data_IF_281675928431
#
_entry.id   IF_281675928431
#
_cell.length_a   1.000
_cell.length_b   1.000
_cell.length_c   1.000
_cell.angle_alpha   90.00
_cell.angle_beta   90.00
_cell.angle_gamma   90.00
#
_symmetry.space_group_name_H-M   'P 1'
#
loop_
_entity.id
_entity.type
_entity.pdbx_description
1 polymer ?
#
# COMPACT_ATOMS: atom_id res chain seq x y z
N UNK A 1 -4.56 39.72 -40.64
CA UNK A 1 -4.77 40.04 -38.43
C UNK A 1 -3.91 38.50 -38.30
N UNK A 2 -3.40 38.43 -37.86
CA UNK A 2 -2.45 37.57 -37.20
C UNK A 2 -2.91 36.30 -35.88
N UNK A 3 -2.65 35.37 -36.35
CA UNK A 3 -3.69 34.45 -34.99
C UNK A 3 -2.58 34.60 -34.21
N UNK A 4 -3.35 35.34 -32.68
CA UNK A 4 -2.85 35.83 -31.88
C UNK A 4 -1.61 33.92 -30.91
N UNK A 5 -2.11 33.01 -31.18
CA UNK A 5 -1.68 31.66 -30.49
C UNK A 5 -0.97 30.90 -31.74
N UNK A 6 -0.99 31.53 -32.50
CA UNK A 6 0.46 30.66 -33.59
C UNK A 6 2.04 30.75 -33.12
N UNK A 7 2.64 30.17 -32.90
CA UNK A 7 4.12 30.42 -32.56
C UNK A 7 4.72 30.80 -33.70
N UNK A 8 5.52 32.29 -33.69
CA UNK A 8 6.21 32.88 -34.81
C UNK A 8 6.98 32.18 -35.57
N UNK A 9 7.33 32.16 -36.83
CA UNK A 9 8.30 31.23 -37.24
C UNK A 9 10.00 31.85 -37.83
N UNK A 10 10.83 31.57 -38.53
CA UNK A 10 12.20 31.84 -38.25
C UNK A 10 12.57 32.89 -39.00
N UNK A 11 11.27 33.47 -40.33
CA UNK A 11 11.21 34.31 -40.92
C UNK A 11 10.63 35.67 -39.97
N UNK A 12 9.01 35.75 -39.42
CA UNK A 12 8.89 36.53 -38.61
C UNK A 12 9.67 36.95 -37.15
N UNK A 13 10.99 35.79 -36.67
CA UNK A 13 11.97 36.60 -36.27
C UNK A 13 12.57 37.17 -36.70
N UNK A 14 13.16 36.78 -37.57
CA UNK A 14 14.29 37.61 -38.65
C UNK A 14 14.11 39.11 -38.63
N UNK A 15 12.37 39.68 -38.72
CA UNK A 15 12.10 40.54 -39.35
C UNK A 15 11.87 41.53 -38.20
N UNK A 16 11.45 40.76 -36.58
CA UNK A 16 11.39 41.45 -35.57
C UNK A 16 12.95 41.75 -34.87
N UNK A 17 14.22 40.78 -35.02
CA UNK A 17 14.99 41.31 -34.70
C UNK A 17 15.64 42.12 -35.48
N UNK A 18 15.59 42.74 -37.12
CA UNK A 18 15.82 43.61 -38.02
C UNK A 18 15.02 45.38 -37.28
N UNK A 19 13.68 45.18 -37.17
CA UNK A 19 13.24 46.04 -36.80
C UNK A 19 13.59 46.79 -35.14
N UNK A 20 13.77 45.56 -34.36
CA UNK A 20 14.40 46.03 -33.30
C UNK A 20 16.09 47.32 -33.05
N UNK A 21 16.40 46.44 -33.90
CA UNK A 21 17.86 47.18 -34.54
C UNK A 21 17.55 48.49 -34.86
N UNK A 22 16.43 48.89 -35.76
CA UNK A 22 15.83 50.52 -36.23
C UNK A 22 15.21 51.18 -35.04
N UNK A 23 14.99 50.79 -33.88
CA UNK A 23 14.99 51.57 -33.01
C UNK A 23 15.17 52.66 -31.97
N UNK A 24 14.96 53.73 -31.47
CA UNK A 24 16.08 54.58 -31.30
C UNK A 24 16.99 53.72 -30.21
N UNK A 25 18.35 54.28 -30.14
CA UNK A 25 19.28 53.53 -29.29
C UNK A 25 19.04 52.89 -27.91
N UNK A 26 18.02 53.64 -26.99
CA UNK A 26 18.11 53.87 -25.84
C UNK A 26 17.12 52.84 -25.80
N UNK A 27 15.71 52.20 -26.86
CA UNK A 27 15.14 51.22 -26.71
C UNK A 27 15.64 49.90 -27.41
N UNK A 28 16.33 50.45 -28.51
CA UNK A 28 16.98 49.12 -29.05
C UNK A 28 18.26 48.23 -28.24
N UNK A 29 18.70 48.97 -27.19
CA UNK A 29 19.91 48.62 -26.00
C UNK A 29 18.42 46.87 -25.23
N UNK A 30 17.91 47.48 -24.34
CA UNK A 30 16.62 46.62 -23.78
C UNK A 30 16.27 45.74 -24.47
N UNK A 31 15.56 45.89 -25.55
CA UNK A 31 14.56 45.16 -26.73
C UNK A 31 15.33 44.56 -27.01
N UNK A 32 16.63 44.58 -27.67
CA UNK A 32 17.50 43.61 -28.09
C UNK A 32 18.15 42.80 -26.78
N UNK A 33 18.48 42.95 -25.92
CA UNK A 33 18.87 42.04 -24.67
C UNK A 33 17.49 41.21 -24.23
N UNK A 34 16.13 41.37 -24.75
CA UNK A 34 14.83 40.78 -24.12
C UNK A 34 14.60 39.65 -25.14
N UNK A 35 14.54 40.20 -26.86
CA UNK A 35 14.50 39.28 -27.57
C UNK A 35 15.71 38.48 -27.90
N UNK A 36 16.96 38.53 -27.76
CA UNK A 36 18.03 37.58 -27.13
C UNK A 36 17.72 36.45 -26.14
N UNK A 37 17.21 37.13 -25.36
CA UNK A 37 16.70 36.02 -23.88
C UNK A 37 15.70 35.02 -24.52
N UNK A 38 14.67 35.83 -25.08
CA UNK A 38 13.99 34.92 -25.55
C UNK A 38 14.17 34.02 -26.61
N UNK A 39 14.93 34.31 -27.84
CA UNK A 39 15.47 33.46 -28.40
C UNK A 39 16.30 31.91 -27.90
N UNK A 40 17.15 32.39 -26.63
CA UNK A 40 17.69 31.21 -25.67
C UNK A 40 17.17 30.37 -25.30
N UNK A 41 15.34 31.11 -24.78
CA UNK A 41 13.97 30.41 -24.12
C UNK A 41 13.72 29.31 -25.11
N UNK A 42 13.32 29.96 -26.28
CA UNK A 42 13.10 28.99 -27.61
C UNK A 42 14.04 28.13 -28.04
N UNK A 43 15.14 28.24 -28.12
CA UNK A 43 16.40 26.98 -28.19
C UNK A 43 16.30 26.31 -26.90
N UNK A 44 16.22 26.31 -25.93
CA UNK A 44 16.42 25.46 -24.75
C UNK A 44 15.04 24.53 -24.72
N UNK A 45 14.08 25.13 -25.24
CA UNK A 45 12.67 24.38 -25.08
C UNK A 45 12.90 23.50 -26.85
N UNK A 46 13.66 23.83 -27.85
CA UNK A 46 13.35 23.19 -28.48
C UNK A 46 14.76 21.70 -28.23
N UNK A 47 15.42 22.45 -27.53
CA UNK A 47 16.28 21.15 -26.93
C UNK A 47 16.11 20.23 -26.09
N UNK A 48 15.27 20.40 -24.88
CA UNK A 48 13.79 19.91 -24.34
C UNK A 48 13.31 18.92 -24.72
N UNK A 49 12.51 19.68 -26.08
CA UNK A 49 11.92 18.52 -27.08
C UNK A 49 12.63 17.50 -27.76
N UNK A 50 13.83 18.11 -27.93
CA UNK A 50 14.53 16.68 -28.73
C UNK A 50 14.95 15.76 -27.98
N UNK A 51 15.28 16.25 -26.63
CA UNK A 51 15.95 15.54 -25.39
C UNK A 51 14.49 14.64 -25.05
N UNK A 52 13.34 15.13 -25.12
CA UNK A 52 12.11 14.03 -25.08
C UNK A 52 11.97 12.92 -26.19
N UNK A 53 12.41 13.30 -27.34
CA UNK A 53 12.45 12.53 -28.64
C UNK A 53 13.87 11.54 -28.55
N UNK A 54 14.53 12.18 -27.59
CA UNK A 54 15.75 10.99 -27.54
C UNK A 54 16.26 10.40 -26.46
N UNK A 55 15.54 10.25 -25.61
CA UNK A 55 15.54 9.64 -24.15
C UNK A 55 15.21 8.42 -24.58
N UNK A 56 15.91 7.02 -24.28
CA UNK A 56 15.05 5.78 -24.26
C UNK A 56 13.46 5.92 -23.67
N UNK A 57 12.71 6.02 -24.19
CA UNK A 57 11.19 6.37 -24.23
C UNK A 57 11.09 5.37 -23.05
N UNK A 58 11.12 4.84 -21.52
CA UNK A 58 9.86 4.48 -20.57
C UNK A 58 8.95 5.42 -20.76
N UNK A 59 8.08 4.04 -21.54
CA UNK A 59 6.47 4.65 -22.75
C UNK A 59 6.16 5.46 -21.28
N UNK A 60 5.66 6.81 -21.39
CA UNK A 60 4.36 7.31 -20.80
C UNK A 60 3.49 6.49 -20.93
N UNK A 61 2.97 6.41 -19.61
CA UNK A 61 1.30 5.38 -19.95
C UNK A 61 0.41 5.98 -20.65
N UNK A 62 0.09 5.34 -22.06
CA UNK A 62 -1.01 5.97 -22.47
C UNK A 62 -2.43 6.35 -21.98
N UNK A 63 -3.18 7.28 -22.67
CA UNK A 63 -4.22 7.69 -22.12
C UNK A 63 -4.97 6.94 -21.45
N UNK A 64 -5.56 5.87 -22.03
CA UNK A 64 -6.43 4.57 -21.38
C UNK A 64 -5.23 3.97 -20.14
N UNK A 65 -4.01 4.43 -20.31
CA UNK A 65 -3.56 3.51 -18.58
C UNK A 65 -3.69 4.28 -17.72
N UNK A 66 -3.29 5.35 -17.94
CA UNK A 66 -4.14 6.80 -16.80
C UNK A 66 -5.86 6.57 -16.45
N UNK A 67 -6.32 6.68 -17.21
CA UNK A 67 -8.09 6.53 -17.29
C UNK A 67 -7.93 4.92 -16.43
N UNK A 68 -7.45 3.85 -16.46
CA UNK A 68 -7.52 2.46 -16.51
C UNK A 68 -7.32 2.85 -14.86
N UNK A 69 -5.70 3.46 -14.42
CA UNK A 69 -4.78 3.84 -13.06
C UNK A 69 -5.92 4.30 -12.63
N UNK A 70 -6.81 5.91 -12.92
CA UNK A 70 -7.78 6.50 -12.18
C UNK A 70 -9.48 5.63 -11.90
N UNK A 71 -9.53 4.99 -12.95
CA UNK A 71 -10.46 4.09 -12.13
C UNK A 71 -10.29 3.05 -11.42
N UNK A 72 -9.06 2.11 -11.32
CA UNK A 72 -8.77 1.66 -10.06
C UNK A 72 -8.12 1.84 -8.98
N UNK A 73 -7.88 2.87 -8.88
CA UNK A 73 -8.04 4.18 -7.73
C UNK A 73 -9.29 4.66 -6.94
N UNK A 74 -10.27 4.64 -8.15
CA UNK A 74 -11.85 5.16 -7.60
C UNK A 74 -12.38 3.82 -6.85
N UNK A 75 -12.39 2.70 -7.46
CA UNK A 75 -12.77 1.20 -6.98
C UNK A 75 -11.84 0.72 -5.46
N UNK A 76 -10.58 1.02 -5.16
CA UNK A 76 -10.04 1.12 -4.31
C UNK A 76 -10.25 1.96 -3.02
N UNK A 77 -10.92 3.31 -3.63
CA UNK A 77 -10.48 4.34 -2.76
C UNK A 77 -12.65 3.97 -2.22
N UNK A 78 -13.28 3.16 -2.77
CA UNK A 78 -14.57 2.65 -2.62
C UNK A 78 -14.62 1.40 -1.50
N UNK A 79 -13.84 0.52 -1.94
CA UNK A 79 -13.50 -0.16 -1.09
C UNK A 79 -12.97 0.06 0.52
N UNK A 80 -12.21 0.82 0.46
CA UNK A 80 -11.71 1.54 1.75
C UNK A 80 -13.04 2.34 2.47
N UNK A 81 -13.29 3.08 1.51
CA UNK A 81 -15.00 3.86 2.63
C UNK A 81 -15.60 3.13 2.90
N UNK A 82 -16.30 2.15 2.42
CA UNK A 82 -16.80 1.08 2.68
C UNK A 82 -16.33 0.19 3.90
N UNK A 83 -15.31 -0.02 3.76
CA UNK A 83 -14.63 -0.85 4.89
C UNK A 83 -14.56 -0.07 6.44
N UNK A 84 -14.20 1.12 6.04
CA UNK A 84 -14.42 2.36 7.14
C UNK A 84 -15.42 1.96 7.47
N UNK A 85 -16.55 2.36 7.42
CA UNK A 85 -18.01 2.49 7.73
C UNK A 85 -18.44 1.14 8.13
N UNK A 86 -18.51 0.37 7.62
CA UNK A 86 -18.69 -1.20 8.57
C UNK A 86 -18.24 -1.54 9.96
N UNK A 87 -16.41 -0.93 10.01
CA UNK A 87 -15.75 -1.10 10.97
C UNK A 87 -15.04 -0.02 11.97
N UNK A 88 -16.28 0.62 11.35
CA UNK A 88 -15.57 2.33 12.36
C UNK A 88 -14.32 2.46 12.25
N UNK A 89 -14.43 3.88 11.63
CA UNK A 89 -12.78 4.89 11.98
C UNK A 89 -12.12 5.81 12.75
N UNK A 90 -10.90 5.63 12.85
CA UNK A 90 -10.40 6.49 13.84
C UNK A 90 -8.92 6.78 12.68
N UNK A 91 -9.26 8.26 12.59
CA UNK A 91 -8.64 9.04 11.64
C UNK A 91 -7.19 9.80 12.95
N UNK A 92 -5.93 10.17 12.50
CA UNK A 92 -4.95 10.62 13.14
C UNK A 92 -5.52 11.74 14.33
N UNK A 93 -5.70 11.22 15.34
CA UNK A 93 -5.72 12.10 16.56
C UNK A 93 -7.25 12.16 16.95
N UNK A 94 -8.45 11.25 16.66
CA UNK A 94 -9.44 10.66 16.91
C UNK A 94 -10.15 9.83 17.57
N UNK A 95 -10.91 9.92 18.22
CA UNK A 95 -11.88 8.47 18.96
C UNK A 95 -12.53 7.65 18.17
N UNK A 96 -12.74 6.18 18.01
CA UNK A 96 -13.18 5.61 17.42
C UNK A 96 -14.78 6.10 17.24
N UNK A 97 -15.09 6.03 15.82
CA UNK A 97 -16.89 6.48 15.24
C UNK A 97 -17.06 5.52 15.41
N UNK A 98 -18.38 4.89 16.00
CA UNK A 98 -18.59 3.68 15.94
C UNK A 98 -19.38 3.16 14.33
N UNK A 99 -19.25 1.74 14.71
CA UNK A 99 -19.42 1.41 13.13
C UNK A 99 -21.15 1.67 12.64
N UNK A 100 -21.42 1.98 11.06
CA UNK A 100 -22.18 2.59 10.67
C UNK A 100 -23.06 4.17 11.43
N UNK A 101 -22.69 4.72 12.03
CA UNK A 101 -22.97 5.78 12.83
C UNK A 101 -22.63 7.49 12.03
N UNK A 102 -21.89 7.69 11.97
CA UNK A 102 -21.14 9.13 11.08
C UNK A 102 -19.94 8.42 10.67
N UNK A 103 -19.74 9.40 9.15
CA UNK A 103 -18.87 9.23 8.12
C UNK A 103 -17.93 10.27 9.05
N UNK A 104 -16.34 10.10 9.14
CA UNK A 104 -15.51 11.06 9.69
C UNK A 104 -14.77 11.94 8.77
N UNK A 105 -14.68 12.98 8.91
CA UNK A 105 -14.28 14.07 8.14
C UNK A 105 -12.81 13.56 7.90
N UNK A 106 -12.99 13.22 7.03
CA UNK A 106 -11.39 12.54 6.05
C UNK A 106 -10.56 13.49 5.90
N UNK A 107 -8.69 13.38 6.34
CA UNK A 107 -7.92 14.47 5.80
C UNK A 107 -7.01 13.73 4.91
N UNK A 108 -6.07 14.67 4.41
CA UNK A 108 -4.94 14.30 3.81
C UNK A 108 -3.50 12.92 4.25
N UNK A 109 -3.54 13.58 5.68
CA UNK A 109 -3.12 12.48 5.99
C UNK A 109 -3.15 11.34 6.69
N UNK A 110 -4.90 11.21 6.68
CA UNK A 110 -5.71 10.02 6.98
C UNK A 110 -5.70 8.89 5.96
N UNK A 111 -5.80 9.75 4.68
CA UNK A 111 -5.26 8.95 3.81
C UNK A 111 -3.81 8.53 3.25
N UNK A 112 -2.79 9.33 3.46
CA UNK A 112 -1.53 9.31 3.32
C UNK A 112 -0.95 7.98 4.54
N UNK A 113 -1.48 7.85 5.41
CA UNK A 113 -0.73 7.03 6.46
C UNK A 113 -1.58 6.14 6.56
N UNK A 114 -2.83 6.17 6.19
CA UNK A 114 -4.01 4.31 5.93
C UNK A 114 -3.20 3.27 5.45
N UNK A 115 -2.74 2.64 6.46
CA UNK A 115 -1.99 1.10 6.07
C UNK A 115 -3.10 0.32 5.38
N UNK A 116 -4.58 0.39 5.62
CA UNK A 116 -5.74 -0.33 5.08
C UNK A 116 -5.76 0.14 3.70
N UNK A 117 -5.44 1.58 3.13
CA UNK A 117 -5.61 1.56 2.16
C UNK A 117 -4.54 1.47 0.93
N UNK A 118 -3.49 1.14 1.60
CA UNK A 118 -2.31 1.24 1.23
C UNK A 118 -2.36 -0.45 0.56
N UNK A 119 -2.55 -1.37 1.87
CA UNK A 119 -2.95 -2.65 1.40
C UNK A 119 -3.55 -3.11 0.47
N UNK A 120 -5.51 -2.30 0.07
CA UNK A 120 -6.08 -2.01 -0.71
C UNK A 120 -5.62 -1.74 -2.39
N UNK A 121 -4.70 -0.86 -2.54
CA UNK A 121 -3.80 -0.39 -3.24
C UNK A 121 -2.86 -1.36 -3.88
N UNK A 122 -2.46 -2.57 -3.25
CA UNK A 122 -1.95 -3.49 -3.58
C UNK A 122 -2.49 -4.76 -4.03
N UNK A 123 -3.97 -4.41 -4.13
CA UNK A 123 -4.62 -5.78 -4.60
C UNK A 123 -5.24 -6.64 -3.25
N UNK A 124 -4.30 -5.99 -2.34
CA UNK A 124 -5.03 -7.26 -1.17
C UNK A 124 -6.47 -6.56 -0.15
N UNK A 125 -7.45 -7.89 0.20
CA UNK A 125 -8.35 -7.22 0.96
C UNK A 125 -8.50 -6.79 2.92
N UNK A 126 -9.51 -5.92 2.82
CA UNK A 126 -9.79 -5.74 4.41
C UNK A 126 -9.61 -6.94 4.93
N UNK A 127 -8.92 -7.29 6.33
CA UNK A 127 -9.46 -8.23 7.46
C UNK A 127 -10.77 -8.35 8.03
N UNK A 128 -10.84 -9.05 8.43
CA UNK A 128 -12.14 -9.33 9.27
C UNK A 128 -12.31 -8.96 10.42
N UNK A 129 -10.86 -8.64 10.79
CA UNK A 129 -10.54 -8.79 12.35
C UNK A 129 -9.06 -7.58 12.41
N UNK A 130 -9.64 -6.81 11.84
CA UNK A 130 -8.59 -5.32 11.91
C UNK A 130 -8.54 -5.05 13.81
N UNK A 131 -6.80 -5.21 14.01
CA UNK A 131 -6.81 -4.60 15.55
C UNK A 131 -7.40 -3.31 15.31
N UNK A 132 -7.08 -3.06 16.91
CA UNK A 132 -7.27 -1.40 17.03
C UNK A 132 -6.89 -0.82 16.83
N UNK A 133 -6.65 0.52 16.07
CA UNK A 133 -5.57 1.36 15.58
C UNK A 133 -5.66 2.51 17.32
N UNK A 134 -5.59 2.37 18.16
CA UNK A 134 -5.89 3.38 19.20
C UNK A 134 -4.93 4.04 19.54
N UNK A 135 -3.34 3.53 19.57
CA UNK A 135 -2.20 4.46 20.01
C UNK A 135 -1.00 4.57 18.73
N UNK A 136 -1.38 4.36 17.36
CA UNK A 136 -0.09 5.11 16.60
C UNK A 136 0.47 4.08 15.90
N UNK A 137 0.38 3.08 15.66
CA UNK A 137 0.30 2.16 14.28
C UNK A 137 -0.61 1.75 13.59
N UNK A 138 -0.54 2.15 12.59
CA UNK A 138 -2.26 1.42 11.52
C UNK A 138 -1.91 -0.10 11.48
N UNK A 139 -2.23 -0.80 12.30
CA UNK A 139 -2.07 -2.37 12.36
C UNK A 139 -1.82 -2.86 11.18
N UNK A 140 -2.41 -2.58 9.59
CA UNK A 140 -2.34 -3.05 8.74
C UNK A 140 -0.35 -3.02 8.40
N UNK A 141 0.13 -1.77 8.66
CA UNK A 141 1.55 -2.10 8.48
C UNK A 141 2.23 -2.90 9.36
N UNK A 142 1.89 -3.70 10.33
CA UNK A 142 2.44 -4.47 10.88
C UNK A 142 2.06 -5.97 9.92
N UNK A 143 0.74 -5.91 8.77
CA UNK A 143 0.43 -7.32 8.83
C UNK A 143 1.34 -7.48 7.51
N UNK A 144 1.44 -6.35 6.83
CA UNK A 144 2.73 -6.41 5.55
C UNK A 144 4.28 -6.19 5.58
N UNK A 145 4.30 -5.49 6.59
CA UNK A 145 5.68 -5.53 7.14
C UNK A 145 6.50 -7.39 7.74
N UNK A 146 6.88 -7.67 6.10
CA UNK A 146 7.32 -9.07 6.49
C UNK A 146 8.79 -8.77 7.21
N UNK A 147 8.88 -8.72 8.83
CA UNK A 147 10.04 -9.06 9.34
C UNK A 147 10.61 -7.52 9.59
N UNK A 148 9.83 -6.22 9.32
CA UNK A 148 10.56 -5.55 10.41
C UNK A 148 9.81 -5.24 11.50
N UNK A 149 11.30 -4.99 12.56
CA UNK A 149 10.55 -4.58 13.89
C UNK A 149 10.60 -3.37 13.95
N UNK A 150 9.18 -3.32 14.95
CA UNK A 150 8.44 -2.10 15.55
C UNK A 150 8.82 -1.76 17.11
N UNK A 151 9.12 -0.50 17.00
CA UNK A 151 9.16 0.03 18.86
C UNK A 151 7.66 -0.34 18.99
N UNK A 152 7.68 -0.70 20.16
CA UNK A 152 6.19 -0.44 20.89
C UNK A 152 5.82 -0.04 22.39
N UNK A 153 4.96 0.64 22.96
CA UNK A 153 4.55 0.53 24.27
C UNK A 153 3.86 -1.08 24.45
N UNK A 154 4.49 -1.97 25.38
CA UNK A 154 4.16 -3.42 25.75
C UNK A 154 4.24 -3.34 27.38
N UNK A 155 3.10 -3.49 27.71
CA UNK A 155 3.19 -4.70 28.97
C UNK A 155 2.49 -6.25 29.41
N UNK A 156 3.30 -7.05 29.97
CA UNK A 156 2.77 -8.28 30.01
C UNK A 156 2.38 -8.88 31.30
N UNK A 157 0.58 -9.17 30.78
CA UNK A 157 -0.07 -9.86 32.26
C UNK A 157 0.08 -10.83 32.92
N UNK A 158 -0.03 -10.76 33.95
CA UNK A 158 0.71 -12.10 34.85
C UNK A 158 -0.94 -12.71 35.41
N UNK A 159 -0.95 -14.06 35.79
CA UNK A 159 -2.00 -13.48 37.23
C UNK A 159 -1.51 -14.86 38.25
N UNK A 160 -0.34 -14.99 38.02
CA UNK A 160 0.24 -15.41 39.33
C UNK A 160 1.88 -16.44 38.89
N UNK A 161 1.85 -17.52 39.59
CA UNK A 161 3.19 -18.34 39.18
C UNK A 161 3.00 -18.94 37.47
N UNK A 162 2.06 -18.95 36.87
CA UNK A 162 1.09 -19.46 35.95
C UNK A 162 2.37 -18.47 34.15
N UNK A 163 2.21 -19.09 32.96
CA UNK A 163 2.02 -18.77 32.21
C UNK A 163 1.95 -17.08 31.73
N UNK A 164 2.02 -16.22 30.96
CA UNK A 164 1.25 -15.49 30.82
C UNK A 164 0.38 -15.38 30.25
N UNK A 165 -0.88 -14.94 30.87
CA UNK A 165 -1.98 -14.60 29.80
C UNK A 165 -2.43 -14.06 28.87
N UNK A 166 -1.71 -12.82 28.26
CA UNK A 166 -1.87 -11.40 27.69
C UNK A 166 -0.95 -10.49 27.64
N UNK A 167 -1.09 -9.81 26.62
CA UNK A 167 -0.19 -7.87 26.84
C UNK A 167 -0.97 -7.52 26.23
N UNK A 168 -0.46 -5.98 27.15
CA UNK A 168 -1.23 -4.82 26.58
C UNK A 168 -0.32 -4.28 25.63
N UNK A 169 -0.63 -4.37 24.04
CA UNK A 169 0.25 -3.23 23.42
C UNK A 169 -0.30 -1.99 22.80
N UNK A 170 0.38 -1.28 22.72
CA UNK A 170 -0.03 0.43 22.03
C UNK A 170 -1.48 0.52 22.43
N UNK A 171 -1.57 0.15 24.18
CA UNK A 171 -2.80 0.37 24.92
C UNK A 171 -4.34 -0.77 24.20
N UNK A 172 -3.80 -1.93 23.48
CA UNK A 172 -4.90 -2.72 22.93
C UNK A 172 -4.25 -4.27 23.70
N UNK A 173 -5.46 -4.39 24.53
CA UNK A 173 -5.49 -5.56 25.62
C UNK A 173 -5.72 -6.98 24.78
N UNK A 174 -6.36 -6.91 23.62
CA UNK A 174 -6.44 -7.92 22.89
C UNK A 174 -5.55 -9.24 22.32
N UNK A 175 -4.30 -8.81 23.38
CA UNK A 175 -3.18 -10.09 22.72
C UNK A 175 -2.69 -11.05 23.17
N UNK A 176 -3.21 -12.20 23.10
CA UNK A 176 -3.00 -13.48 23.48
C UNK A 176 -1.26 -13.99 23.68
N UNK A 177 -0.71 -14.38 24.64
CA UNK A 177 0.32 -14.79 24.94
C UNK A 177 0.67 -16.12 24.73
N UNK A 178 0.94 -16.98 23.37
CA UNK A 178 0.57 -18.21 23.20
C UNK A 178 2.24 -18.85 23.46
N UNK A 179 3.03 -18.51 23.39
CA UNK A 179 4.82 -19.22 24.15
C UNK A 179 5.29 -17.66 24.70
N UNK A 180 6.21 -18.14 26.02
CA UNK A 180 7.01 -17.47 26.93
C UNK A 180 8.64 -18.47 26.31
N UNK A 181 9.14 -17.50 25.08
CA UNK A 181 10.30 -17.90 25.01
C UNK A 181 11.70 -17.97 25.71
N UNK A 182 11.90 -16.84 26.21
CA UNK A 182 12.62 -16.10 27.29
C UNK A 182 12.31 -15.63 28.42
N UNK A 183 12.04 -16.64 29.86
CA UNK A 183 11.63 -16.22 31.05
C UNK A 183 11.47 -14.76 31.26
N UNK A 184 10.44 -13.47 31.21
CA UNK A 184 10.53 -12.26 31.55
C UNK A 184 10.81 -11.54 30.10
N UNK A 185 10.95 -12.13 29.63
CA UNK A 185 12.07 -11.57 27.93
C UNK A 185 11.18 -11.86 26.50
N UNK A 186 10.75 -12.76 26.21
CA UNK A 186 10.46 -12.84 24.92
C UNK A 186 9.36 -13.90 24.97
N UNK A 187 8.20 -13.16 24.21
CA UNK A 187 7.10 -13.73 23.89
C UNK A 187 6.68 -13.77 22.35
N UNK A 188 6.11 -15.01 22.09
CA UNK A 188 5.08 -14.72 21.04
C UNK A 188 3.71 -14.47 21.18
N UNK A 189 3.53 -13.66 20.56
CA UNK A 189 1.93 -13.52 20.80
C UNK A 189 1.12 -13.36 19.29
N UNK A 190 -0.70 -13.22 19.50
CA UNK A 190 -1.41 -12.98 18.87
C UNK A 190 -2.76 -12.20 19.00
N UNK A 191 -2.64 -11.49 17.93
CA UNK A 191 -3.93 -10.53 18.50
C UNK A 191 -5.66 -11.33 18.15
N UNK A 192 -6.36 -11.43 19.42
CA UNK A 192 -7.35 -12.43 19.44
C UNK A 192 -7.33 -13.40 18.81
N UNK A 193 -6.35 -14.41 19.08
CA UNK A 193 -6.18 -15.47 18.24
C UNK A 193 -6.21 -15.56 16.91
N UNK A 194 -5.77 -14.36 16.22
CA UNK A 194 -6.20 -14.58 14.83
C UNK A 194 -4.96 -13.62 14.48
N UNK A 195 -4.99 -13.59 12.96
CA UNK A 195 -4.03 -13.40 11.95
C UNK A 195 -2.55 -13.69 12.32
N UNK A 196 -1.39 -13.19 11.83
CA UNK A 196 0.40 -13.54 11.95
C UNK A 196 0.12 -13.40 13.21
N UNK A 197 1.34 -14.17 13.89
CA UNK A 197 2.37 -14.69 14.94
C UNK A 197 3.28 -12.88 15.28
N UNK A 198 3.47 -12.83 16.35
CA UNK A 198 4.66 -11.91 16.51
C UNK A 198 5.47 -11.98 17.28
N UNK A 199 6.71 -11.57 17.26
CA UNK A 199 7.83 -12.02 18.34
C UNK A 199 7.64 -10.43 19.24
N UNK A 200 7.74 -10.31 20.63
CA UNK A 200 7.61 -9.73 21.29
C UNK A 200 8.51 -9.63 22.41
N UNK A 201 9.57 -8.38 22.20
CA UNK A 201 11.08 -8.52 22.91
C UNK A 201 11.10 -7.49 23.58
N UNK A 202 10.67 -7.60 25.03
CA UNK A 202 11.00 -6.67 26.04
C UNK A 202 12.17 -6.79 26.76
N UNK A 203 12.62 -4.90 26.43
CA UNK A 203 13.68 -4.30 27.09
C UNK A 203 13.65 -3.44 27.94
N UNK A 204 12.48 -2.95 28.81
CA UNK A 204 12.31 -2.29 29.87
C UNK A 204 11.22 -2.24 30.28
N UNK A 205 10.84 -1.32 31.25
CA UNK A 205 9.70 -1.33 32.07
C UNK A 205 8.28 -1.03 31.35
N UNK A 206 8.21 -0.53 30.17
CA UNK A 206 6.90 -0.41 29.34
C UNK A 206 7.35 -0.57 27.36
N UNK A 207 8.70 -0.44 27.32
CA UNK A 207 9.19 -0.60 25.98
C UNK A 207 9.65 -2.36 25.42
N UNK A 208 9.26 -1.82 24.13
CA UNK A 208 9.21 -3.52 23.82
C UNK A 208 9.29 -3.24 22.13
N UNK A 209 10.33 -4.14 21.36
CA UNK A 209 10.07 -4.65 19.93
C UNK A 209 9.11 -5.38 19.47
N UNK A 210 8.17 -5.46 18.49
CA UNK A 210 7.20 -6.08 17.79
C UNK A 210 7.67 -6.02 16.88
N UNK A 211 8.04 -7.68 16.08
CA UNK A 211 8.78 -8.17 15.00
C UNK A 211 7.61 -9.32 14.70
N UNK A 212 7.62 -9.55 13.05
CA UNK A 212 6.55 -10.76 12.72
C UNK A 212 7.16 -11.96 12.53
N UNK A 213 6.50 -12.94 12.96
CA UNK A 213 7.04 -14.25 12.71
C UNK A 213 7.36 -14.57 11.52
N UNK A 214 7.95 -15.48 10.88
CA UNK A 214 7.90 -16.21 9.83
C UNK A 214 6.76 -17.40 9.44
N UNK A 215 6.05 -17.57 8.51
CA UNK A 215 5.05 -18.47 8.47
C UNK A 215 5.98 -19.78 8.64
N UNK A 216 5.30 -20.31 9.78
CA UNK A 216 5.09 -21.72 9.93
C UNK A 216 5.34 -23.22 9.23
N UNK A 217 4.11 -22.69 8.47
CA UNK A 217 3.52 -23.88 7.57
C UNK A 217 2.97 -23.49 6.24
N UNK A 218 3.08 -24.55 5.18
CA UNK A 218 3.23 -24.28 3.96
C UNK A 218 1.94 -24.69 3.33
N UNK A 219 0.93 -24.45 2.60
CA UNK A 219 0.33 -25.54 1.41
C UNK A 219 0.66 -24.17 -0.01
N UNK A 220 -0.25 -25.82 -0.83
CA UNK A 220 0.08 -25.65 -1.99
C UNK A 220 -1.31 -24.66 -2.64
N UNK A 221 -1.13 -24.29 -4.01
CA UNK A 221 -1.48 -23.75 -5.06
C UNK A 221 -1.51 -24.28 -5.78
N UNK A 222 -2.53 -25.34 -6.89
CA UNK A 222 -1.79 -25.84 -8.17
C UNK A 222 -2.45 -24.77 -9.02
N UNK A 223 -1.93 -25.09 -9.88
CA UNK A 223 -1.95 -24.48 -11.48
C UNK A 223 -2.38 -25.66 -12.71
N UNK A 224 -4.08 -26.07 -12.74
CA UNK A 224 -4.43 -26.68 -13.41
C UNK A 224 -5.05 -26.40 -14.83
N UNK A 225 -4.48 -26.89 -15.73
CA UNK A 225 -4.58 -26.24 -17.50
C UNK A 225 -5.25 -27.32 -18.26
N UNK A 226 -6.39 -27.15 -19.12
CA UNK A 226 -6.55 -27.93 -19.99
C UNK A 226 -7.59 -27.03 -21.32
N UNK A 227 -7.14 -27.61 -22.46
CA UNK A 227 -7.77 -27.15 -23.43
C UNK A 227 -7.39 -25.02 -23.88
N UNK A 228 -6.56 -24.93 -22.79
CA UNK A 228 -5.91 -23.54 -22.95
C UNK A 228 -6.83 -22.76 -21.94
N UNK A 229 -7.50 -23.20 -21.24
CA UNK A 229 -8.08 -22.63 -19.90
C UNK A 229 -7.47 -23.28 -18.65
N UNK A 230 -6.84 -22.07 -17.61
CA UNK A 230 -6.02 -22.50 -16.19
C UNK A 230 -6.64 -21.97 -15.21
N UNK A 231 -6.92 -23.21 -13.80
CA UNK A 231 -7.19 -22.78 -13.21
C UNK A 231 -6.72 -23.13 -11.75
N UNK A 232 -7.10 -22.05 -10.90
CA UNK A 232 -6.39 -21.79 -9.76
C UNK A 232 -6.96 -22.84 -7.99
N UNK A 233 -6.37 -23.76 -7.87
CA UNK A 233 -6.68 -24.71 -6.50
C UNK A 233 -6.10 -24.63 -5.75
N UNK A 234 -6.27 -24.00 -3.99
CA UNK A 234 -6.02 -24.38 -3.17
C UNK A 234 -6.06 -25.43 -2.13
N UNK A 235 -4.93 -26.16 -2.27
CA UNK A 235 -5.23 -27.93 -1.46
C UNK A 235 -5.19 -27.45 0.15
N UNK A 236 -6.06 -27.76 0.51
CA UNK A 236 -6.67 -27.53 2.20
C UNK A 236 -6.81 -29.16 3.03
N UNK A 237 -5.90 -29.34 4.12
CA UNK A 237 -6.26 -30.29 5.08
C UNK A 237 -7.42 -30.01 5.84
N UNK A 238 -8.47 -30.55 6.45
CA UNK A 238 -9.24 -31.39 6.71
C UNK A 238 -8.87 -31.75 8.17
N UNK A 239 -9.62 -31.34 9.39
CA UNK A 239 -9.37 -31.77 10.21
C UNK A 239 -9.71 -33.56 10.72
N UNK A 240 -10.35 -33.62 9.55
CA UNK A 240 -10.28 -35.70 9.83
C UNK A 240 -9.02 -36.40 8.87
N UNK A 241 -8.29 -35.17 8.39
CA UNK A 241 -7.07 -35.75 7.52
C UNK A 241 -7.15 -35.74 5.74
N UNK A 242 -8.52 -35.60 5.97
CA UNK A 242 -8.86 -35.72 4.08
C UNK A 242 -8.17 -34.38 3.73
N UNK A 243 -8.12 -33.88 2.34
CA UNK A 243 -7.70 -33.24 1.76
C UNK A 243 -8.69 -32.65 0.61
N UNK A 244 -9.56 -31.21 0.77
CA UNK A 244 -9.95 -30.13 -0.26
C UNK A 244 -9.58 -29.36 -0.93
N UNK A 245 -9.64 -29.60 -2.01
CA UNK A 245 -9.08 -28.41 -2.82
C UNK A 245 -10.79 -27.12 -3.43
N UNK A 246 -10.14 -26.15 -2.96
CA UNK A 246 -10.78 -24.57 -3.10
C UNK A 246 -10.29 -24.14 -4.48
N UNK A 247 -11.49 -23.55 -5.00
CA UNK A 247 -11.25 -23.08 -6.55
C UNK A 247 -10.51 -21.31 -5.88
N UNK A 248 -9.95 -21.14 -6.67
CA UNK A 248 -9.14 -19.98 -6.45
C UNK A 248 -9.25 -18.68 -7.82
N UNK A 249 -10.67 -17.52 -6.99
CA UNK A 249 -10.40 -16.82 -8.51
C UNK A 249 -9.80 -16.04 -8.72
N UNK A 250 -8.57 -16.31 -9.76
CA UNK A 250 -7.49 -15.88 -10.53
C UNK A 250 -7.19 -16.30 -11.63
N UNK A 251 -6.85 -15.47 -12.52
CA UNK A 251 -6.12 -15.66 -13.59
C UNK A 251 -4.25 -15.73 -13.81
N UNK A 252 -3.81 -15.07 -12.64
CA UNK A 252 -2.75 -14.78 -12.31
C UNK A 252 -2.27 -15.45 -10.54
N UNK A 253 -0.61 -15.71 -10.97
CA UNK A 253 -0.38 -16.70 -9.93
C UNK A 253 -0.20 -15.24 -8.40
N UNK A 254 0.01 -14.24 -8.57
CA UNK A 254 -0.29 -13.06 -7.96
C UNK A 254 -2.00 -12.77 -6.97
N UNK A 255 -3.16 -12.92 -8.22
CA UNK A 255 -4.16 -13.30 -7.79
C UNK A 255 -4.53 -14.23 -6.72
N UNK A 256 -4.06 -15.24 -7.31
CA UNK A 256 -4.27 -16.84 -6.53
C UNK A 256 -3.92 -16.96 -5.39
N UNK A 257 -3.01 -16.17 -4.73
CA UNK A 257 -2.04 -16.43 -3.76
C UNK A 257 -2.90 -15.45 -2.82
N UNK A 258 -3.35 -14.19 -3.30
CA UNK A 258 -4.69 -13.05 -2.61
C UNK A 258 -5.46 -13.62 -2.36
N UNK A 259 -6.13 -14.32 -3.04
CA UNK A 259 -7.71 -15.15 -3.08
C UNK A 259 -7.49 -16.01 -1.73
N UNK A 260 -5.96 -16.86 -1.75
CA UNK A 260 -5.76 -18.04 -0.87
C UNK A 260 -5.54 -17.25 0.28
N UNK A 261 -5.30 -16.04 0.72
CA UNK A 261 -4.94 -15.10 1.68
C UNK A 261 -6.62 -14.97 2.07
N UNK A 262 -7.35 -14.22 0.84
CA UNK A 262 -8.95 -13.82 1.36
C UNK A 262 -9.14 -15.07 1.96
N UNK A 263 -9.33 -16.33 1.58
CA UNK A 263 -9.92 -17.60 1.60
C UNK A 263 -9.64 -17.80 3.35
N UNK A 264 -8.37 -17.73 3.73
CA UNK A 264 -7.98 -18.06 5.19
C UNK A 264 -8.60 -16.84 5.99
N UNK A 265 -8.24 -15.66 5.74
CA UNK A 265 -8.74 -15.01 6.92
C UNK A 265 -10.38 -14.99 7.39
N UNK A 266 -10.93 -15.49 6.16
CA UNK A 266 -12.50 -15.70 6.51
C UNK A 266 -12.98 -16.83 6.83
N UNK A 267 -12.06 -18.32 6.70
CA UNK A 267 -12.56 -19.57 7.54
C UNK A 267 -11.51 -20.01 8.39
N UNK A 268 -10.58 -19.64 8.06
CA UNK A 268 -9.38 -19.88 9.20
C UNK A 268 -8.38 -18.92 9.69
N UNK A 269 -9.23 -17.52 10.27
CA UNK A 269 -8.50 -16.62 10.46
C UNK A 269 -6.90 -16.82 11.83
N UNK A 270 -7.29 -17.37 12.30
CA UNK A 270 -6.14 -18.44 13.24
C UNK A 270 -4.91 -18.36 12.31
N UNK A 271 -4.95 -19.16 11.56
CA UNK A 271 -3.83 -19.23 10.36
C UNK A 271 -3.50 -18.25 9.63
N UNK A 272 -3.94 -17.19 9.57
CA UNK A 272 -3.52 -16.04 8.86
C UNK A 272 -2.32 -15.52 8.90
N UNK A 273 -1.57 -15.45 7.34
CA UNK A 273 -0.35 -14.63 7.88
C UNK A 273 0.86 -16.03 8.49
N UNK A 274 0.26 -16.83 8.93
CA UNK A 274 1.40 -18.25 9.46
C UNK A 274 1.31 -19.59 8.00
N UNK A 275 0.68 -19.15 6.98
CA UNK A 275 0.58 -19.77 5.83
C UNK A 275 1.79 -19.17 4.75
N UNK A 276 3.05 -20.02 4.20
CA UNK A 276 3.59 -20.08 3.25
C UNK A 276 2.64 -20.74 2.18
N UNK A 277 2.30 -19.90 0.69
CA UNK A 277 2.00 -20.85 -0.36
C UNK A 277 3.11 -21.06 -1.06
N UNK A 278 2.87 -22.57 -1.53
CA UNK A 278 3.85 -22.94 -2.34
C UNK A 278 3.03 -23.70 -3.76
N UNK A 279 3.69 -22.82 -5.07
CA UNK A 279 3.50 -23.00 -6.33
C UNK A 279 3.77 -24.26 -6.69
N UNK A 280 2.43 -25.07 -7.27
CA UNK A 280 2.76 -26.41 -8.03
C UNK A 280 1.99 -25.86 -9.54
N UNK A 281 3.16 -26.56 -10.00
CA UNK A 281 2.68 -26.50 -12.04
C UNK A 281 2.88 -27.95 -12.25
N UNK A 282 1.36 -28.26 -12.44
CA UNK A 282 1.62 -29.41 -13.25
C UNK A 282 1.70 -29.70 -14.86
#
# INVERSE_FOLDING_TARGET
MSKPDQPLDADELMDLAERAAQLPATEAEWVGRLFQEVLRARTHETELQAQQVSAPREAQPSGDELDDRLVQVAIDTAEWLRTLWDVGYMGAGSFRSQPRSAFPSIDLEDIRKSSLFARIRQGKHALPFPPPTRQGLPWHALLDDNGQTHAVTAEVIRDGVGPPLGAIIEGCAEWDVIEEVVDGQEYVVQHQGKGPTYRLCVSGAATAELCREPPTSTRTIHLEGRSGFHSYTLEWPEADGSQIFVTLRAATWERAESEAERWLANTHPELYGQIRFERCED
#
